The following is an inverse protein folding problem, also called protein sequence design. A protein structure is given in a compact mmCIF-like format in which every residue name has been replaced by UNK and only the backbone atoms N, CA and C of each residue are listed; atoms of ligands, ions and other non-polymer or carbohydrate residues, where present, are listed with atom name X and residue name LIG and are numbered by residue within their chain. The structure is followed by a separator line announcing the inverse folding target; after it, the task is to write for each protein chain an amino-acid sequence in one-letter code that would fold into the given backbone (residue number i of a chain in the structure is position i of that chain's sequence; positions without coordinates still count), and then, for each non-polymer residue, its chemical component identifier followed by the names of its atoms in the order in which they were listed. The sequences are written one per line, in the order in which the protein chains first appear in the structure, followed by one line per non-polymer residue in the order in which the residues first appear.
data_IF_692856162591
#
_entry.id   IF_692856162591
#
_cell.length_a   1.000
_cell.length_b   1.000
_cell.length_c   1.000
_cell.angle_alpha   90.00
_cell.angle_beta   90.00
_cell.angle_gamma   90.00
#
_symmetry.space_group_name_H-M   'P 1'
#
loop_
_entity.id
_entity.type
_entity.pdbx_description
1 polymer ?
#
# COMPACT_ATOMS: atom_id res chain seq x y z
N UNK A 1 -43.45 -80.28 -5.61
CA UNK A 1 -44.29 -79.22 -5.57
C UNK A 1 -43.89 -78.14 -4.79
N UNK A 2 -43.33 -76.92 -4.98
CA UNK A 2 -42.43 -76.01 -3.91
C UNK A 2 -44.11 -75.38 -3.88
N UNK A 3 -43.94 -75.03 -2.37
CA UNK A 3 -44.72 -73.75 -1.71
C UNK A 3 -44.63 -72.41 -1.98
N UNK A 4 -45.35 -71.64 -3.17
CA UNK A 4 -44.91 -70.19 -3.66
C UNK A 4 -46.03 -69.41 -2.81
N UNK A 5 -46.57 -69.85 -1.25
CA UNK A 5 -47.64 -68.79 -0.61
C UNK A 5 -47.08 -68.26 0.48
N UNK A 6 -45.60 -67.99 0.58
CA UNK A 6 -44.89 -67.46 1.98
C UNK A 6 -44.19 -66.01 1.33
N UNK A 7 -44.26 -65.98 -0.02
CA UNK A 7 -43.83 -64.80 -0.04
C UNK A 7 -44.26 -63.37 0.61
N UNK A 8 -44.02 -63.49 1.84
CA UNK A 8 -44.55 -61.64 2.51
C UNK A 8 -43.45 -60.14 1.60
N UNK A 9 -44.89 -59.77 0.99
CA UNK A 9 -44.31 -58.70 0.25
C UNK A 9 -44.21 -57.36 1.05
N UNK A 10 -44.96 -57.41 1.78
CA UNK A 10 -45.31 -56.84 3.08
C UNK A 10 -44.20 -55.72 3.73
N UNK A 11 -43.18 -56.48 3.96
CA UNK A 11 -42.29 -56.37 4.79
C UNK A 11 -40.64 -55.87 3.93
N UNK A 12 -40.77 -54.59 4.24
CA UNK A 12 -39.79 -53.31 2.95
C UNK A 12 -38.51 -54.38 3.44
N UNK A 13 -37.45 -55.04 2.79
CA UNK A 13 -36.21 -55.10 3.28
C UNK A 13 -35.23 -54.03 2.83
N UNK A 14 -34.59 -53.05 3.51
CA UNK A 14 -33.75 -52.29 4.08
C UNK A 14 -32.61 -53.40 4.36
N UNK A 15 -32.05 -52.95 2.67
CA UNK A 15 -30.25 -53.04 2.60
C UNK A 15 -29.19 -51.92 2.88
N UNK A 16 -28.82 -52.28 3.60
CA UNK A 16 -27.34 -51.52 3.69
C UNK A 16 -25.89 -51.76 3.38
N UNK A 17 -26.09 -50.61 2.21
CA UNK A 17 -24.63 -51.33 1.27
C UNK A 17 -23.52 -50.52 2.14
N UNK A 18 -22.46 -50.77 2.70
CA UNK A 18 -21.22 -50.54 3.36
C UNK A 18 -20.01 -50.41 2.43
N UNK A 19 -19.85 -49.94 0.98
CA UNK A 19 -18.62 -49.66 0.22
C UNK A 19 -17.66 -49.79 0.69
N UNK A 20 -16.40 -50.40 1.01
CA UNK A 20 -15.16 -49.86 1.47
C UNK A 20 -14.13 -50.01 0.30
N UNK A 21 -13.94 -48.88 -0.33
CA UNK A 21 -12.58 -49.34 -1.56
C UNK A 21 -11.84 -48.83 -1.34
N UNK A 22 -10.41 -48.83 -1.61
CA UNK A 22 -9.00 -49.08 -1.62
C UNK A 22 -8.15 -48.83 -2.62
N UNK A 23 -7.63 -47.94 -3.39
CA UNK A 23 -7.59 -47.83 -4.35
C UNK A 23 -6.30 -47.16 -4.11
N UNK A 24 -5.18 -47.67 -4.63
CA UNK A 24 -3.29 -47.61 -4.58
C UNK A 24 -2.79 -47.60 -6.08
N UNK A 25 -1.96 -46.14 -6.36
CA UNK A 25 -1.28 -45.72 -7.14
C UNK A 25 -0.24 -45.81 -6.61
N UNK A 26 0.68 -46.78 -7.93
CA UNK A 26 2.06 -46.95 -7.54
C UNK A 26 2.95 -45.51 -8.35
N UNK A 27 3.76 -45.01 -7.61
CA UNK A 27 4.19 -43.53 -8.47
C UNK A 27 5.63 -44.24 -9.14
N UNK A 28 5.71 -44.72 -10.77
CA UNK A 28 6.72 -45.11 -10.80
C UNK A 28 7.62 -44.13 -11.43
N UNK A 29 6.50 -42.85 -12.07
CA UNK A 29 7.68 -41.70 -12.64
C UNK A 29 7.85 -40.76 -11.66
N UNK A 30 7.75 -40.78 -10.05
CA UNK A 30 8.20 -39.73 -9.28
C UNK A 30 7.26 -38.69 -9.73
N UNK A 31 5.58 -38.58 -9.89
CA UNK A 31 4.63 -37.85 -10.12
C UNK A 31 4.21 -37.30 -8.87
N UNK A 32 3.31 -38.03 -8.26
CA UNK A 32 3.37 -37.45 -6.76
C UNK A 32 4.16 -36.91 -5.70
N UNK A 33 5.54 -37.18 -6.02
CA UNK A 33 6.44 -37.07 -5.21
C UNK A 33 6.77 -35.44 -5.65
N UNK A 34 6.94 -35.13 -7.15
CA UNK A 34 7.42 -33.87 -7.71
C UNK A 34 5.86 -32.98 -7.72
N UNK A 35 5.04 -33.35 -7.31
CA UNK A 35 3.83 -32.34 -7.28
C UNK A 35 4.17 -31.89 -5.75
N UNK A 36 4.15 -33.14 -4.54
CA UNK A 36 4.62 -32.84 -2.95
C UNK A 36 5.83 -31.85 -2.99
N UNK A 37 7.11 -31.62 -4.14
CA UNK A 37 7.78 -30.52 -3.80
C UNK A 37 7.62 -29.65 -4.35
N UNK A 38 6.87 -29.62 -5.62
CA UNK A 38 6.44 -28.49 -5.82
C UNK A 38 5.52 -27.39 -5.67
N UNK A 39 4.40 -28.39 -4.60
CA UNK A 39 3.64 -27.82 -3.10
C UNK A 39 4.20 -27.59 -2.42
N UNK A 40 5.35 -27.47 -2.14
CA UNK A 40 6.90 -26.96 -0.99
C UNK A 40 7.17 -26.03 -1.39
N UNK A 41 7.55 -25.56 -2.52
CA UNK A 41 8.63 -24.96 -3.61
C UNK A 41 7.26 -23.69 -3.39
N UNK A 42 6.22 -24.05 -3.76
CA UNK A 42 5.08 -22.51 -4.04
C UNK A 42 4.50 -22.35 -2.45
N UNK A 43 4.71 -23.22 -1.18
CA UNK A 43 5.08 -22.66 0.22
C UNK A 43 5.48 -21.51 0.59
N UNK A 44 7.05 -22.15 0.11
CA UNK A 44 7.92 -21.38 -0.07
C UNK A 44 7.96 -19.92 -0.44
N UNK A 45 7.98 -19.95 -1.67
CA UNK A 45 7.23 -18.70 -2.44
C UNK A 45 5.86 -17.88 -1.86
N UNK A 46 5.37 -18.37 -1.43
CA UNK A 46 4.28 -17.63 -0.66
C UNK A 46 4.45 -16.82 0.80
N UNK A 47 5.06 -17.46 1.46
CA UNK A 47 6.07 -16.85 2.73
C UNK A 47 6.71 -15.49 1.98
N UNK A 48 7.98 -15.74 0.46
CA UNK A 48 8.41 -15.03 0.35
C UNK A 48 7.66 -13.58 -0.41
N UNK A 49 6.66 -13.85 -0.53
CA UNK A 49 5.54 -12.47 -0.99
C UNK A 49 5.17 -12.04 -0.14
N UNK A 50 4.75 -12.88 1.26
CA UNK A 50 4.45 -11.85 2.23
C UNK A 50 5.33 -10.59 2.83
N UNK A 51 6.79 -10.88 2.95
CA UNK A 51 7.46 -10.02 2.68
C UNK A 51 7.71 -9.06 1.64
N UNK A 52 7.63 -9.28 0.38
CA UNK A 52 7.50 -8.31 -0.42
C UNK A 52 6.14 -6.89 -0.10
N UNK A 53 4.86 -7.86 -0.08
CA UNK A 53 4.14 -7.02 0.28
C UNK A 53 4.22 -6.07 1.86
N UNK A 54 4.71 -6.59 2.53
CA UNK A 54 5.25 -6.14 3.91
C UNK A 54 5.89 -5.04 3.30
N UNK A 55 7.51 -4.73 3.04
CA UNK A 55 8.24 -4.07 1.86
C UNK A 55 7.50 -3.31 1.42
N UNK A 56 6.17 -3.56 0.29
CA UNK A 56 5.66 -2.21 -0.48
C UNK A 56 4.84 -1.64 0.58
N UNK A 57 3.81 -2.01 1.48
CA UNK A 57 3.03 -1.31 2.55
C UNK A 57 3.97 -0.42 3.14
N UNK A 58 5.45 -0.76 3.85
CA UNK A 58 6.29 0.25 4.56
C UNK A 58 6.76 1.06 3.90
N UNK A 59 6.90 0.90 2.52
CA UNK A 59 7.80 2.09 1.56
C UNK A 59 6.38 2.94 1.33
N UNK A 60 5.26 2.57 0.50
CA UNK A 60 4.09 3.23 0.44
C UNK A 60 3.46 4.05 1.78
N UNK A 61 3.09 3.27 2.94
CA UNK A 61 3.27 4.37 3.95
C UNK A 61 4.14 5.73 3.81
N UNK A 62 5.49 5.18 3.72
CA UNK A 62 6.31 6.45 3.86
C UNK A 62 6.69 7.44 2.95
N UNK A 63 6.08 6.99 1.31
CA UNK A 63 6.14 8.15 0.07
C UNK A 63 5.08 8.92 1.08
N UNK A 64 3.78 8.56 1.38
CA UNK A 64 3.11 8.92 1.04
C UNK A 64 2.53 10.23 2.71
N UNK A 65 3.60 9.65 3.94
CA UNK A 65 3.77 10.66 4.96
C UNK A 65 4.79 11.82 4.42
N UNK A 66 5.74 11.59 3.63
CA UNK A 66 6.61 12.74 3.08
C UNK A 66 6.08 13.59 1.70
N UNK A 67 4.77 12.95 1.76
CA UNK A 67 4.24 13.62 0.21
C UNK A 67 3.18 14.72 1.49
N UNK A 68 2.35 13.83 2.23
CA UNK A 68 1.69 14.71 2.93
C UNK A 68 2.36 15.75 4.16
N UNK A 69 3.62 15.67 4.10
CA UNK A 69 4.90 17.05 4.85
C UNK A 69 5.40 17.76 3.69
N UNK A 70 5.58 17.35 2.49
CA UNK A 70 5.47 18.20 1.55
C UNK A 70 4.62 19.53 1.19
N UNK A 71 3.12 18.90 1.13
CA UNK A 71 2.38 19.67 0.85
C UNK A 71 2.13 20.44 1.99
N UNK A 72 2.09 20.28 2.98
CA UNK A 72 1.87 21.54 4.17
C UNK A 72 3.17 22.30 4.27
N UNK A 73 4.34 21.97 3.78
CA UNK A 73 5.21 23.42 3.48
C UNK A 73 4.56 24.13 2.16
N UNK A 74 3.95 23.51 1.65
CA UNK A 74 3.45 24.19 0.28
C UNK A 74 2.47 25.16 0.76
N UNK A 75 1.54 24.68 1.68
CA UNK A 75 0.75 25.58 2.12
C UNK A 75 0.98 26.71 3.29
N UNK A 76 1.94 26.67 3.79
CA UNK A 76 2.42 27.58 4.63
C UNK A 76 3.26 28.58 3.97
N UNK A 77 4.21 28.09 2.83
CA UNK A 77 4.40 28.75 1.85
C UNK A 77 3.63 30.29 1.14
N UNK A 78 2.31 29.40 0.94
CA UNK A 78 1.32 30.03 0.29
C UNK A 78 0.96 31.28 1.43
N UNK A 79 0.77 31.28 2.84
CA UNK A 79 0.64 31.63 3.73
C UNK A 79 1.28 33.21 3.66
N UNK A 80 2.74 32.97 3.57
CA UNK A 80 4.09 33.60 4.31
C UNK A 80 3.88 34.39 2.50
N UNK A 81 3.28 34.06 1.71
CA UNK A 81 3.18 35.12 0.26
C UNK A 81 1.68 36.42 0.31
N UNK A 82 1.33 36.19 1.29
CA UNK A 82 0.29 37.02 1.71
C UNK A 82 1.31 38.35 2.45
N UNK A 83 1.90 37.68 3.52
CA UNK A 83 2.91 38.35 4.17
C UNK A 83 4.20 39.44 3.19
N UNK A 84 4.43 39.06 2.28
CA UNK A 84 5.10 39.31 1.29
C UNK A 84 4.87 40.78 0.63
N UNK A 85 3.30 40.14 0.10
CA UNK A 85 2.40 41.39 -0.51
C UNK A 85 2.11 42.42 0.15
N UNK A 86 2.31 42.39 1.51
CA UNK A 86 1.68 43.85 2.30
C UNK A 86 2.87 44.15 2.66
N UNK A 87 4.23 43.57 2.58
CA UNK A 87 5.13 44.39 3.09
C UNK A 87 5.90 45.28 1.62
N UNK A 88 5.68 44.31 0.42
CA UNK A 88 5.63 45.35 -0.80
C UNK A 88 4.81 46.53 -1.40
N UNK A 89 3.69 46.35 -0.99
CA UNK A 89 2.64 47.72 -0.63
C UNK A 89 3.27 48.91 0.14
N UNK A 90 3.67 48.58 1.88
CA UNK A 90 4.59 49.31 2.43
C UNK A 90 5.51 49.81 2.26
N UNK A 91 6.40 49.32 1.34
CA UNK A 91 7.52 49.74 0.48
C UNK A 91 7.13 50.54 -0.77
N UNK A 92 5.99 50.27 -1.37
CA UNK A 92 5.38 51.54 -2.68
C UNK A 92 5.29 53.15 -1.90
N UNK A 93 4.59 52.84 -0.76
CA UNK A 93 4.10 53.91 0.36
C UNK A 93 4.97 54.45 0.98
N UNK A 94 6.00 53.84 0.83
CA UNK A 94 7.63 54.56 1.45
C UNK A 94 8.67 54.96 -0.22
N UNK A 95 7.97 54.92 -0.62
CA UNK A 95 8.60 55.54 -2.54
C UNK A 95 9.96 54.66 -2.61
N UNK A 96 9.84 53.48 -1.88
CA UNK A 96 10.76 52.47 -2.31
C UNK A 96 10.47 51.27 -3.18
N UNK A 97 9.72 51.02 -3.66
CA UNK A 97 9.11 50.42 -4.86
C UNK A 97 8.09 50.76 -5.79
N UNK A 98 8.10 50.21 -6.40
CA UNK A 98 7.09 50.75 -8.01
C UNK A 98 5.87 50.01 -8.18
N UNK A 99 4.97 50.67 -8.83
CA UNK A 99 3.39 50.44 -9.17
C UNK A 99 3.66 48.78 -9.33
N UNK A 100 4.80 49.10 -10.97
CA UNK A 100 4.41 47.13 -11.64
C UNK A 100 5.09 45.65 -10.31
N UNK A 101 6.08 45.91 -9.90
CA UNK A 101 6.36 45.35 -8.72
C UNK A 101 5.25 45.02 -7.85
N UNK A 102 4.34 46.10 -7.17
CA UNK A 102 3.38 45.53 -6.57
C UNK A 102 2.49 44.72 -7.07
N UNK A 103 2.36 45.04 -8.62
CA UNK A 103 0.52 44.36 -8.86
C UNK A 103 1.80 42.83 -9.25
N UNK A 104 2.91 42.44 -9.79
CA UNK A 104 3.70 41.42 -9.75
C UNK A 104 3.16 40.56 -8.59
N UNK A 105 3.80 41.11 -7.63
CA UNK A 105 3.58 40.29 -6.53
C UNK A 105 2.05 39.52 -6.16
N UNK A 106 1.00 40.57 -6.35
CA UNK A 106 -0.43 40.67 -6.18
C UNK A 106 -0.72 39.53 -7.16
N UNK A 107 -0.31 39.30 -8.47
CA UNK A 107 -0.67 38.05 -9.06
C UNK A 107 0.17 37.09 -8.98
N UNK A 108 1.00 36.91 -8.34
CA UNK A 108 1.76 36.17 -7.87
C UNK A 108 0.94 35.48 -6.70
N UNK A 109 0.49 36.29 -5.77
CA UNK A 109 0.02 36.00 -4.43
C UNK A 109 -2.12 35.33 -4.68
N UNK A 110 -2.47 35.80 -5.57
CA UNK A 110 -3.87 35.36 -6.04
C UNK A 110 -3.67 34.47 -7.04
N UNK A 111 -2.90 33.70 -7.84
CA UNK A 111 -2.05 32.82 -8.73
C UNK A 111 -2.18 31.50 -7.31
N UNK A 112 -0.94 31.49 -6.59
CA UNK A 112 -0.90 30.72 -5.41
C UNK A 112 -2.22 30.29 -4.60
N UNK A 113 -3.42 31.27 -4.40
CA UNK A 113 -4.46 31.64 -3.20
C UNK A 113 -5.34 30.82 -4.01
N UNK A 114 -4.65 30.19 -5.64
CA UNK A 114 -6.03 29.54 -6.92
C UNK A 114 -5.80 27.98 -6.55
N UNK A 115 -4.47 28.03 -5.95
CA UNK A 115 -4.12 26.72 -5.81
C UNK A 115 -3.97 26.43 -4.43
N UNK A 116 -4.52 26.95 -3.32
CA UNK A 116 -4.62 26.53 -2.27
C UNK A 116 -5.54 25.44 -2.35
N UNK A 117 -6.95 25.56 -2.59
CA UNK A 117 -8.09 25.09 -2.69
C UNK A 117 -7.53 23.48 -3.03
N UNK A 118 -7.28 23.11 -4.42
CA UNK A 118 -6.38 22.08 -5.18
C UNK A 118 -5.25 21.71 -4.00
N UNK A 119 -4.61 22.09 -3.22
CA UNK A 119 -3.55 21.55 -2.72
C UNK A 119 -4.46 21.03 -0.91
N UNK A 120 -4.99 22.15 -0.31
CA UNK A 120 -6.03 21.38 0.76
C UNK A 120 -6.78 19.52 0.27
N UNK A 121 -7.42 19.95 -1.29
CA UNK A 121 -7.87 18.41 -1.55
C UNK A 121 -6.73 17.88 -1.66
N UNK A 122 -5.97 17.56 -2.07
CA UNK A 122 -4.72 16.90 -2.37
C UNK A 122 -3.92 16.67 -0.49
N UNK A 123 -3.76 17.25 0.03
CA UNK A 123 -3.75 16.98 1.43
C UNK A 123 -4.61 15.84 2.11
N UNK A 124 -6.20 16.25 2.08
CA UNK A 124 -6.78 15.15 1.97
C UNK A 124 -7.06 13.49 1.53
N UNK A 125 -7.01 13.82 0.07
CA UNK A 125 -6.69 12.57 -0.73
C UNK A 125 -5.51 11.82 -0.18
N UNK A 126 -4.57 12.46 0.41
CA UNK A 126 -3.12 11.93 0.70
C UNK A 126 -3.63 10.85 2.18
N UNK A 127 -4.20 11.79 3.31
CA UNK A 127 -4.56 11.59 4.17
C UNK A 127 -5.72 10.28 4.43
N UNK A 128 -6.92 10.38 3.60
CA UNK A 128 -7.14 9.23 3.21
C UNK A 128 -6.44 7.78 2.59
N UNK A 129 -5.71 8.29 2.02
CA UNK A 129 -5.05 6.93 1.13
C UNK A 129 -4.33 6.54 2.29
N UNK A 130 -3.89 6.95 3.23
CA UNK A 130 -3.08 6.55 4.12
C UNK A 130 -3.94 6.10 5.00
N UNK A 131 -4.66 6.59 5.70
CA UNK A 131 -6.18 5.94 6.62
C UNK A 131 -6.26 4.21 5.83
N UNK A 132 -6.52 4.34 4.82
CA UNK A 132 -6.91 2.95 4.31
C UNK A 132 -6.17 2.17 4.03
N UNK A 133 -4.46 2.67 4.19
CA UNK A 133 -3.32 1.52 3.88
C UNK A 133 -3.14 1.32 5.53
N UNK A 134 -3.49 1.80 6.67
CA UNK A 134 -3.21 1.23 7.49
C UNK A 134 -4.98 0.79 8.14
N UNK A 135 -5.93 0.98 7.59
CA UNK A 135 -6.97 -0.20 7.95
C UNK A 135 -7.86 0.98 9.06
N UNK A 136 -7.58 2.18 9.20
CA UNK A 136 -8.50 3.12 10.53
C UNK A 136 -9.41 3.70 9.18
N UNK A 137 -10.43 4.15 10.11
CA UNK A 137 -11.46 5.17 9.78
C UNK A 137 -10.75 7.24 9.24
N UNK A 138 -11.49 7.61 8.14
CA UNK A 138 -10.85 9.03 8.01
C UNK A 138 -11.02 9.51 9.14
N UNK A 139 -9.67 9.99 9.50
CA UNK A 139 -9.44 11.30 10.19
C UNK A 139 -8.23 11.63 9.66
N UNK A 140 -7.72 13.03 10.59
CA UNK A 140 -6.36 13.79 10.38
C UNK A 140 -5.30 13.53 10.94
N UNK A 141 -4.53 13.04 10.56
CA UNK A 141 -3.16 12.29 10.60
C UNK A 141 -1.78 13.43 11.23
N UNK A 142 -1.89 13.09 12.82
CA UNK A 142 -0.93 13.99 13.08
C UNK A 142 0.73 13.66 12.68
N UNK A 143 1.23 14.74 12.46
CA UNK A 143 2.31 14.83 12.00
C UNK A 143 3.54 15.86 12.43
N UNK A 144 4.66 15.42 11.96
CA UNK A 144 6.11 15.97 12.66
C UNK A 144 6.42 17.47 11.47
N UNK A 145 7.11 18.28 11.99
CA UNK A 145 8.00 19.17 10.89
C UNK A 145 8.58 18.17 10.24
N UNK A 146 8.81 18.79 8.60
CA UNK A 146 9.92 18.47 7.44
C UNK A 146 10.80 18.98 7.81
N UNK A 147 11.17 19.86 8.69
CA UNK A 147 12.81 20.34 9.14
C UNK A 147 12.90 19.98 9.95
N UNK A 148 12.27 19.02 11.12
CA UNK A 148 12.95 18.06 12.11
C UNK A 148 13.06 16.60 11.65
N UNK A 149 13.11 16.44 10.17
CA UNK A 149 13.14 14.78 9.98
C UNK A 149 14.68 14.92 9.78
N UNK A 150 15.31 13.71 9.82
CA UNK A 150 16.94 13.66 9.60
C UNK A 150 17.07 12.50 8.81
N UNK A 151 17.59 12.62 7.75
CA UNK A 151 18.11 11.74 7.04
C UNK A 151 19.16 10.73 7.39
N UNK A 152 19.44 9.40 7.42
CA UNK A 152 20.35 9.02 7.57
C UNK A 152 21.76 9.21 7.16
N UNK A 153 22.68 9.44 8.08
CA UNK A 153 23.78 10.09 7.38
C UNK A 153 24.64 9.13 6.28
N UNK A 154 24.12 7.85 6.69
CA UNK A 154 25.01 7.13 5.82
C UNK A 154 24.42 6.30 4.76
N UNK A 155 23.84 7.09 3.86
CA UNK A 155 23.40 6.33 2.32
C UNK A 155 24.68 5.72 1.71
N UNK A 156 24.69 4.35 2.17
CA UNK A 156 26.04 4.15 1.60
C UNK A 156 25.39 3.58 -0.12
N UNK A 157 26.16 4.00 -0.62
CA UNK A 157 25.61 3.76 -2.33
C UNK A 157 26.35 2.40 -2.76
N UNK A 158 25.36 1.86 -2.81
CA UNK A 158 25.29 0.11 -3.57
C UNK A 158 25.05 -0.67 -2.23
N UNK A 159 24.10 -1.81 -2.65
CA UNK A 159 24.07 -2.90 -1.79
C UNK A 159 24.87 -3.77 -2.29
N UNK A 160 25.15 -4.63 -1.35
CA UNK A 160 26.44 -5.41 -1.40
C UNK A 160 25.51 -6.65 -1.38
N UNK A 161 26.19 -7.54 -2.75
CA UNK A 161 26.02 -8.42 -3.34
C UNK A 161 24.96 -9.59 -2.33
N UNK A 162 25.64 -9.61 -1.14
CA UNK A 162 25.64 -10.61 -0.02
C UNK A 162 23.64 -10.50 0.60
N UNK A 163 23.62 -8.38 -0.05
CA UNK A 163 21.84 -8.39 0.66
C UNK A 163 20.82 -9.11 -0.62
N UNK A 164 21.55 -9.51 -1.62
CA UNK A 164 20.08 -9.94 -2.64
C UNK A 164 19.34 -11.28 -2.07
N UNK A 165 20.60 -11.92 -1.71
CA UNK A 165 19.88 -12.86 -0.68
C UNK A 165 18.98 -12.49 -0.18
N UNK A 166 18.57 -11.50 0.47
CA UNK A 166 17.89 -10.85 1.92
C UNK A 166 16.23 -10.20 1.14
N UNK A 167 16.40 -10.25 -0.60
CA UNK A 167 15.17 -9.28 -1.63
C UNK A 167 13.62 -10.26 -1.84
N UNK A 168 13.13 -10.67 -1.53
CA UNK A 168 11.83 -11.45 -1.84
C UNK A 168 11.51 -11.52 -3.05
N UNK A 169 11.88 -10.92 -3.84
CA UNK A 169 11.26 -11.17 -5.50
C UNK A 169 12.62 -12.15 -5.65
N UNK A 170 14.07 -12.17 -5.46
CA UNK A 170 14.90 -13.03 -5.50
C UNK A 170 14.83 -14.29 -5.37
N UNK A 171 14.55 -14.74 -3.75
CA UNK A 171 13.98 -15.80 -3.26
C UNK A 171 12.58 -16.64 -3.94
N UNK A 172 11.78 -15.51 -4.25
CA UNK A 172 10.68 -15.94 -4.37
C UNK A 172 10.99 -17.02 -6.09
N UNK A 173 11.77 -16.22 -6.86
CA UNK A 173 12.35 -16.65 -8.41
C UNK A 173 12.92 -17.94 -8.12
N UNK A 174 13.89 -18.70 -7.06
CA UNK A 174 14.66 -19.56 -6.35
C UNK A 174 13.70 -20.20 -5.80
#
# INVERSE_FOLDING_TARGET
QGNLSSFDWATPSKTYNIPVTASWQIDIFNGLTNAKRKAKALYAQSREYEQAVKTQLISGIANLYYTLLMLEVTEQTAVKWRESVRTMRAMKEAGMANEAAVAQYEGTCLSIEASLHDLQYQIRMAENSLCTLLAEGPHQIERGRLEGQRLPDDLTVGVPVQMLSNRPDIRSAE
#
